data_IF_509766409536
#
_entry.id   IF_509766409536
#
_cell.length_a   1.000
_cell.length_b   1.000
_cell.length_c   1.000
_cell.angle_alpha   90.00
_cell.angle_beta   90.00
_cell.angle_gamma   90.00
#
_symmetry.space_group_name_H-M   'P 1'
#
loop_
_entity.id
_entity.type
_entity.pdbx_description
1 polymer ?
#
# COMPACT_ATOMS: atom_id res chain seq x y z
N UNK A 1 -5.77 -11.34 8.40
CA UNK A 1 -6.35 -11.83 7.07
C UNK A 1 -5.40 -13.31 6.57
N UNK A 2 -6.20 -14.13 5.74
CA UNK A 2 -5.18 -15.69 5.11
C UNK A 2 -3.47 -15.36 4.65
N UNK A 3 -2.65 -15.30 4.86
CA UNK A 3 -1.10 -14.98 4.52
C UNK A 3 -0.42 -14.03 5.48
N UNK A 4 -0.84 -13.25 5.93
CA UNK A 4 -0.79 -12.50 7.26
C UNK A 4 0.18 -13.37 8.47
N UNK A 5 1.41 -12.83 8.41
CA UNK A 5 2.27 -13.20 9.71
C UNK A 5 2.11 -12.34 10.61
N UNK A 6 1.78 -13.83 11.80
CA UNK A 6 1.46 -12.95 13.31
C UNK A 6 2.34 -13.05 14.34
N UNK A 7 2.75 -12.41 14.33
CA UNK A 7 4.21 -13.04 15.98
C UNK A 7 3.41 -12.46 17.23
N UNK A 8 3.59 -13.50 18.31
CA UNK A 8 3.24 -12.72 19.50
C UNK A 8 4.52 -13.56 20.71
N UNK A 9 4.61 -12.53 21.62
CA UNK A 9 5.77 -12.10 22.16
C UNK A 9 5.06 -12.50 23.56
N UNK A 10 5.39 -13.06 24.77
CA UNK A 10 5.42 -12.73 26.33
C UNK A 10 6.68 -12.49 27.00
N UNK A 11 6.40 -11.18 27.29
CA UNK A 11 7.46 -10.28 28.05
C UNK A 11 7.26 -11.00 29.01
N UNK A 12 6.92 -11.47 29.82
CA UNK A 12 6.92 -12.06 31.22
C UNK A 12 7.92 -13.30 31.11
N UNK A 13 8.38 -14.28 30.63
CA UNK A 13 8.14 -15.93 30.63
C UNK A 13 9.43 -15.67 29.73
N UNK A 14 10.02 -14.88 28.93
CA UNK A 14 10.82 -15.06 28.51
C UNK A 14 10.70 -16.40 26.98
N UNK A 15 9.14 -16.62 27.27
CA UNK A 15 8.60 -17.76 26.33
C UNK A 15 8.08 -16.90 25.48
N UNK A 16 9.64 -17.25 23.90
CA UNK A 16 8.74 -17.04 22.61
C UNK A 16 7.62 -17.92 21.76
N UNK A 17 6.72 -17.47 22.10
CA UNK A 17 5.52 -17.98 20.91
C UNK A 17 6.01 -17.58 19.51
N UNK A 18 6.02 -18.60 19.12
CA UNK A 18 6.69 -18.62 17.61
C UNK A 18 5.65 -17.43 16.61
N UNK A 19 6.20 -16.92 16.12
CA UNK A 19 5.61 -16.67 14.40
C UNK A 19 5.21 -17.56 14.32
N UNK A 20 3.54 -17.39 13.62
CA UNK A 20 2.45 -18.10 12.74
C UNK A 20 1.94 -17.42 11.47
N UNK A 21 1.46 -18.22 10.59
CA UNK A 21 0.97 -17.69 9.31
C UNK A 21 -0.29 -18.24 9.57
N UNK A 22 -1.41 -16.94 9.27
CA UNK A 22 -2.60 -16.93 8.73
C UNK A 22 -3.30 -18.16 7.84
N UNK A 23 -3.68 -19.17 8.18
CA UNK A 23 -4.22 -20.19 7.22
C UNK A 23 -5.38 -19.77 5.81
N UNK A 24 -5.71 -20.33 5.08
CA UNK A 24 -6.54 -20.12 4.39
C UNK A 24 -8.36 -20.11 5.05
N UNK A 25 -8.13 -20.70 5.89
CA UNK A 25 -9.77 -20.82 6.70
C UNK A 25 -9.67 -19.76 7.92
N UNK A 26 -8.56 -18.85 8.02
CA UNK A 26 -8.11 -17.66 8.48
C UNK A 26 -7.70 -17.87 10.18
N UNK A 27 -7.44 -18.97 10.22
CA UNK A 27 -7.33 -19.16 11.55
C UNK A 27 -5.51 -19.22 12.14
N UNK A 28 -4.88 -19.11 12.95
CA UNK A 28 -3.30 -19.22 13.55
C UNK A 28 -3.38 -20.20 14.35
N UNK A 29 -2.32 -21.21 14.10
CA UNK A 29 -1.88 -22.19 15.24
C UNK A 29 -0.60 -22.01 16.11
N UNK A 30 -0.85 -21.83 17.22
CA UNK A 30 0.41 -21.37 18.23
C UNK A 30 0.24 -22.61 18.91
N UNK A 31 1.74 -22.93 19.29
CA UNK A 31 2.49 -24.62 20.01
C UNK A 31 1.61 -23.97 21.52
N UNK A 32 1.58 -23.42 22.49
CA UNK A 32 0.84 -23.31 23.45
C UNK A 32 -0.53 -23.03 23.47
N UNK A 33 -1.20 -22.69 22.65
CA UNK A 33 -2.63 -22.59 22.76
C UNK A 33 -3.49 -23.08 21.73
N UNK A 34 -2.82 -23.98 20.88
CA UNK A 34 -3.69 -24.55 19.37
C UNK A 34 -3.98 -23.60 18.37
N UNK A 35 -5.34 -23.79 17.96
CA UNK A 35 -6.16 -23.29 16.76
C UNK A 35 -6.76 -22.06 17.09
N UNK A 36 -6.60 -20.77 16.60
CA UNK A 36 -7.52 -19.67 16.84
C UNK A 36 -7.88 -19.06 15.88
N UNK A 37 -9.19 -18.57 15.55
CA UNK A 37 -9.60 -17.64 14.80
C UNK A 37 -8.77 -16.07 14.57
N UNK A 38 -8.21 -16.24 13.28
CA UNK A 38 -7.68 -14.58 13.44
C UNK A 38 -8.52 -13.66 12.38
N UNK A 39 -8.71 -14.14 11.33
CA UNK A 39 -8.88 -13.37 10.17
C UNK A 39 -10.52 -12.97 10.55
N UNK A 40 -10.72 -11.46 10.61
CA UNK A 40 -11.78 -10.55 10.45
C UNK A 40 -11.89 -10.31 12.42
N UNK A 41 -11.17 -10.51 13.19
CA UNK A 41 -10.60 -10.42 14.32
C UNK A 41 -9.62 -8.90 14.03
N UNK A 42 -10.01 -7.87 15.15
CA UNK A 42 -8.94 -7.03 15.36
C UNK A 42 -7.85 -7.62 16.37
N UNK A 43 -6.42 -6.57 16.37
CA UNK A 43 -4.96 -7.19 17.02
C UNK A 43 -5.69 -7.55 18.76
N UNK A 44 -6.52 -6.31 19.11
CA UNK A 44 -6.93 -5.90 20.33
C UNK A 44 -7.84 -7.72 20.68
N UNK A 45 -8.96 -7.51 19.55
CA UNK A 45 -9.77 -8.95 19.98
C UNK A 45 -8.64 -10.29 20.19
N UNK A 46 -8.01 -10.39 19.15
CA UNK A 46 -6.97 -11.58 19.10
C UNK A 46 -6.12 -11.62 20.23
N UNK A 47 -5.72 -10.53 20.82
CA UNK A 47 -4.94 -10.36 22.06
C UNK A 47 -6.09 -11.08 23.43
N UNK A 48 -7.21 -10.55 23.56
CA UNK A 48 -8.12 -11.08 24.48
C UNK A 48 -8.78 -12.78 24.51
N UNK A 49 -8.36 -13.05 23.05
CA UNK A 49 -8.92 -14.17 22.54
C UNK A 49 -7.84 -15.26 23.40
N UNK A 50 -6.58 -15.03 22.71
CA UNK A 50 -5.45 -15.56 23.48
C UNK A 50 -4.87 -15.54 25.00
N UNK A 51 -5.27 -14.52 25.72
CA UNK A 51 -5.14 -14.16 27.16
C UNK A 51 -6.28 -15.62 27.55
N UNK A 52 -7.42 -15.27 27.01
CA UNK A 52 -8.51 -15.86 27.87
C UNK A 52 -8.32 -17.46 27.97
N UNK A 53 -7.56 -18.08 26.79
CA UNK A 53 -6.93 -19.78 26.61
C UNK A 53 -5.74 -20.34 27.27
N UNK A 54 -5.12 -18.97 27.34
CA UNK A 54 -3.67 -19.07 28.42
C UNK A 54 -4.40 -19.28 30.03
N UNK A 55 -4.48 -20.21 30.96
CA UNK A 55 -4.63 -19.90 32.02
C UNK A 55 -3.66 -19.00 32.55
N UNK A 56 -4.25 -17.84 33.70
CA UNK A 56 -3.23 -17.13 33.74
C UNK A 56 -2.44 -17.61 35.05
N UNK A 57 -1.26 -17.84 34.93
CA UNK A 57 -0.30 -18.64 36.16
C UNK A 57 -0.37 -16.81 37.20
N UNK A 58 -0.87 -17.98 38.21
CA UNK A 58 -1.34 -16.84 39.68
C UNK A 58 0.27 -15.89 39.38
N UNK A 59 0.22 -14.72 39.76
CA UNK A 59 0.86 -13.19 40.22
C UNK A 59 2.01 -13.22 38.93
N UNK A 60 1.73 -13.60 37.26
CA UNK A 60 2.20 -13.16 35.82
C UNK A 60 1.20 -11.82 35.57
N UNK A 61 1.89 -10.73 35.41
CA UNK A 61 1.23 -9.97 34.73
C UNK A 61 1.85 -10.06 33.45
N UNK A 62 0.47 -10.88 32.70
CA UNK A 62 1.38 -11.72 31.03
C UNK A 62 0.53 -10.60 30.30
N UNK A 63 1.87 -9.64 30.34
CA UNK A 63 1.75 -8.91 28.98
C UNK A 63 2.43 -9.39 27.91
N UNK A 64 1.27 -9.83 26.92
CA UNK A 64 1.24 -10.40 25.83
C UNK A 64 1.50 -9.02 24.88
N UNK A 65 2.49 -9.21 23.76
CA UNK A 65 2.41 -8.42 22.92
C UNK A 65 2.17 -9.06 21.61
N UNK A 66 1.18 -8.62 20.64
CA UNK A 66 1.00 -9.47 19.23
C UNK A 66 1.09 -8.09 18.51
N UNK A 67 1.74 -8.16 17.44
CA UNK A 67 1.93 -7.86 16.13
C UNK A 67 2.22 -8.37 15.11
N UNK A 68 1.69 -8.00 13.57
CA UNK A 68 1.51 -8.05 12.63
C UNK A 68 2.75 -8.05 12.06
N UNK A 69 3.83 -9.15 11.45
CA UNK A 69 5.35 -8.60 11.14
C UNK A 69 5.23 -8.95 9.65
N UNK A 70 4.36 -9.09 9.17
CA UNK A 70 4.26 -9.21 7.43
C UNK A 70 2.82 -9.22 7.41
N UNK A 71 2.28 -7.81 6.26
CA UNK A 71 1.07 -7.79 5.40
C UNK A 71 1.07 -8.50 4.45
N UNK A 72 0.53 -9.70 3.97
CA UNK A 72 0.88 -10.11 2.53
C UNK A 72 -0.81 -10.86 1.46
N UNK A 73 -1.86 -10.49 2.99
CA UNK A 73 -3.54 -10.84 2.30
C UNK A 73 -3.74 -9.12 1.42
N UNK A 74 -3.34 -7.78 1.87
CA UNK A 74 -3.99 -6.84 1.15
C UNK A 74 -2.60 -5.98 0.59
N UNK A 75 -3.06 -5.83 -0.97
CA UNK A 75 -1.62 -5.42 -1.97
C UNK A 75 -2.86 -4.48 -2.86
N UNK A 76 -2.19 -3.74 -3.64
CA UNK A 76 -2.14 -2.61 -4.41
C UNK A 76 -1.09 -3.16 -5.31
N UNK A 77 -1.18 -2.91 -6.53
CA UNK A 77 -0.63 -3.20 -8.04
C UNK A 77 -0.11 -1.56 -8.37
N UNK A 78 1.17 -1.59 -8.39
CA UNK A 78 1.86 -0.48 -9.04
C UNK A 78 2.51 -0.50 -10.71
N UNK A 79 2.15 -0.48 -11.75
CA UNK A 79 2.87 -1.17 -13.02
C UNK A 79 3.57 0.75 -13.26
N UNK A 80 5.14 0.92 -13.12
CA UNK A 80 5.57 1.96 -13.60
C UNK A 80 6.05 2.06 -15.47
N UNK A 81 5.62 2.83 -16.06
CA UNK A 81 5.96 2.78 -17.32
C UNK A 81 7.43 2.37 -17.57
N UNK A 82 7.43 1.43 -18.40
CA UNK A 82 8.63 0.66 -18.95
C UNK A 82 8.94 -0.13 -18.45
N UNK A 83 8.76 -0.43 -16.86
CA UNK A 83 8.96 -1.37 -15.34
C UNK A 83 8.24 -2.40 -15.27
N UNK A 84 9.25 -3.44 -14.59
CA UNK A 84 7.89 -4.52 -14.11
C UNK A 84 7.07 -3.83 -13.08
N UNK A 85 5.70 -4.27 -12.71
CA UNK A 85 4.61 -4.03 -11.65
C UNK A 85 5.81 -4.27 -10.41
N UNK A 86 4.77 -3.54 -9.41
CA UNK A 86 5.26 -3.78 -7.98
C UNK A 86 4.13 -3.79 -6.69
N UNK A 87 4.51 -5.05 -6.22
CA UNK A 87 3.12 -5.18 -5.25
C UNK A 87 3.38 -4.66 -3.79
N UNK A 88 2.05 -3.14 -3.75
CA UNK A 88 2.21 -2.22 -2.46
C UNK A 88 1.52 -2.91 -1.32
N UNK A 89 2.48 -3.20 -0.47
CA UNK A 89 1.20 -3.58 0.76
C UNK A 89 0.97 -2.87 1.70
N UNK A 90 -0.63 -3.27 1.61
CA UNK A 90 -1.41 -1.98 2.21
C UNK A 90 -1.55 -2.53 3.90
N UNK A 91 -0.78 -1.68 4.49
CA UNK A 91 -0.62 -2.22 5.83
C UNK A 91 -2.04 -1.11 6.88
N UNK A 92 -1.88 -1.12 8.18
CA UNK A 92 -2.76 -0.25 9.29
C UNK A 92 -2.38 1.13 8.67
N UNK A 93 -0.98 1.45 8.88
CA UNK A 93 -0.46 2.58 8.04
C UNK A 93 -0.98 3.54 6.73
N UNK A 94 -2.03 4.17 6.22
CA UNK A 94 -2.34 4.04 5.20
C UNK A 94 -1.09 4.68 3.87
N UNK A 95 -1.18 4.11 3.15
CA UNK A 95 -0.15 4.38 1.98
C UNK A 95 -0.57 5.55 1.12
N UNK A 96 0.18 7.17 1.07
CA UNK A 96 -0.42 7.65 -0.25
C UNK A 96 -0.13 7.28 -1.32
N UNK A 97 -0.53 8.05 -2.52
CA UNK A 97 -0.16 7.69 -3.86
C UNK A 97 0.84 8.11 -3.82
N UNK A 98 1.10 9.46 -3.84
CA UNK A 98 2.16 10.61 -4.01
C UNK A 98 3.19 9.82 -3.64
N UNK A 99 3.50 9.61 -2.10
CA UNK A 99 4.77 8.92 -1.81
C UNK A 99 4.98 7.44 -2.68
N UNK A 100 3.93 6.62 -2.79
CA UNK A 100 4.45 5.66 -3.36
C UNK A 100 4.91 5.94 -4.39
N UNK A 101 4.34 6.55 -5.94
CA UNK A 101 5.07 6.99 -6.84
C UNK A 101 6.14 7.44 -6.43
N UNK A 102 6.58 8.20 -5.69
CA UNK A 102 7.89 8.84 -5.59
C UNK A 102 9.15 8.19 -5.36
N UNK A 103 8.77 6.85 -4.11
CA UNK A 103 9.34 5.90 -3.80
C UNK A 103 9.80 4.82 -4.90
N UNK A 104 9.42 4.57 -6.09
CA UNK A 104 9.52 4.11 -7.01
C UNK A 104 9.83 4.61 -8.25
N UNK A 105 10.24 5.75 -7.99
CA UNK A 105 11.20 6.88 -9.22
C UNK A 105 10.19 7.58 -10.15
N UNK A 106 9.32 7.85 -9.96
CA UNK A 106 8.29 9.24 -10.53
C UNK A 106 8.64 10.15 -9.74
N UNK A 107 8.98 10.69 -10.99
CA UNK A 107 9.30 12.24 -11.19
C UNK A 107 8.84 12.76 -11.93
N UNK A 108 8.74 14.44 -11.50
CA UNK A 108 7.89 15.39 -12.39
C UNK A 108 9.47 15.74 -13.44
N UNK A 109 8.47 15.24 -14.68
CA UNK A 109 9.78 15.94 -16.38
C UNK A 109 9.30 17.11 -17.14
N UNK A 110 10.10 17.75 -17.00
CA UNK A 110 10.04 18.74 -17.76
C UNK A 110 9.51 18.73 -19.05
N UNK A 111 9.94 17.84 -20.11
CA UNK A 111 10.04 17.14 -21.07
C UNK A 111 8.55 16.00 -21.38
N UNK A 112 7.96 15.85 -20.34
CA UNK A 112 6.59 14.53 -20.41
C UNK A 112 5.97 15.10 -19.70
N UNK A 113 4.95 14.32 -19.71
CA UNK A 113 3.76 14.45 -19.14
C UNK A 113 3.45 12.67 -18.17
N UNK A 114 3.91 12.55 -17.08
CA UNK A 114 3.09 11.26 -16.81
C UNK A 114 1.79 11.85 -16.46
N UNK A 115 1.19 10.66 -17.01
CA UNK A 115 -0.58 10.38 -16.40
C UNK A 115 -0.35 8.87 -15.89
N UNK A 116 -1.03 9.21 -14.60
CA UNK A 116 -1.80 8.09 -13.72
C UNK A 116 -3.08 7.37 -13.70
N UNK A 117 -2.97 6.56 -14.13
CA UNK A 117 -4.16 5.65 -13.67
C UNK A 117 -4.46 5.10 -13.01
N UNK A 118 -5.54 4.90 -11.90
CA UNK A 118 -5.65 4.59 -10.21
C UNK A 118 -6.80 4.19 -11.01
N UNK A 119 -7.36 2.49 -11.02
CA UNK A 119 -8.25 1.29 -11.21
C UNK A 119 -9.32 0.95 -9.74
N UNK A 120 -10.01 1.43 -9.15
CA UNK A 120 -10.70 1.22 -7.65
C UNK A 120 -12.28 0.78 -8.07
N UNK A 121 -12.46 -0.87 -7.69
CA UNK A 121 -13.59 -0.90 -7.26
C UNK A 121 -14.67 -0.98 -9.01
N UNK A 122 -13.79 -1.09 -9.99
CA UNK A 122 -14.45 -1.09 -11.65
C UNK A 122 -14.09 0.23 -12.26
N UNK A 123 -14.05 1.01 -11.28
CA UNK A 123 -13.93 2.14 -11.37
C UNK A 123 -12.28 3.22 -12.02
N UNK A 124 -12.15 4.01 -13.46
CA UNK A 124 -10.82 4.43 -13.41
C UNK A 124 -10.82 5.80 -13.47
N UNK A 125 -9.89 6.65 -12.91
CA UNK A 125 -9.63 7.71 -12.41
C UNK A 125 -8.60 7.80 -12.80
N UNK A 126 -8.28 9.58 -13.44
CA UNK A 126 -7.08 9.53 -14.16
C UNK A 126 -6.30 10.62 -13.71
N UNK A 127 -5.24 11.07 -13.92
CA UNK A 127 -4.26 11.92 -13.25
C UNK A 127 -3.17 12.97 -13.69
N UNK A 128 -2.97 13.61 -13.57
CA UNK A 128 -1.34 13.91 -13.85
C UNK A 128 -0.28 13.63 -12.96
N UNK A 129 0.92 13.54 -12.77
CA UNK A 129 1.75 13.10 -11.88
C UNK A 129 1.93 14.85 -11.11
N UNK A 130 2.07 15.70 -12.08
CA UNK A 130 1.93 16.99 -11.42
C UNK A 130 0.94 17.42 -10.96
N UNK A 131 -0.07 17.18 -10.55
CA UNK A 131 -1.32 17.48 -10.14
C UNK A 131 -1.41 16.25 -8.57
N UNK A 132 -1.12 15.48 -8.81
CA UNK A 132 -0.56 14.47 -7.34
C UNK A 132 0.46 14.76 -6.52
N UNK A 133 0.80 15.63 -7.39
CA UNK A 133 2.24 15.93 -6.50
C UNK A 133 2.22 17.58 -5.92
N UNK A 134 1.33 18.05 -6.23
CA UNK A 134 0.63 19.35 -6.06
C UNK A 134 0.72 19.71 -4.56
N UNK A 135 1.24 20.70 -3.44
CA UNK A 135 1.30 20.76 -2.35
C UNK A 135 -0.36 20.94 -1.81
N UNK A 136 -1.29 21.63 -2.83
CA UNK A 136 -2.44 21.86 -2.50
C UNK A 136 -3.37 20.85 -2.82
N UNK A 137 -3.20 19.75 -3.06
CA UNK A 137 -4.46 19.07 -3.21
C UNK A 137 -4.45 17.85 -1.67
N UNK A 138 -5.90 17.11 -2.38
CA UNK A 138 -6.09 16.19 -0.66
C UNK A 138 -5.38 14.94 -1.05
N UNK A 139 -4.85 14.35 -0.28
CA UNK A 139 -4.24 13.08 -0.43
C UNK A 139 -4.90 12.15 -1.15
N UNK A 140 -4.60 11.02 -2.06
CA UNK A 140 -5.45 9.84 -2.26
C UNK A 140 -4.33 8.83 -1.62
N UNK A 141 -4.97 7.83 -0.78
CA UNK A 141 -4.95 6.54 -0.04
C UNK A 141 -4.79 5.62 -0.69
N UNK A 142 -3.94 4.48 -0.76
CA UNK A 142 -4.46 3.71 -1.52
C UNK A 142 -5.37 2.36 -0.53
N UNK A 143 -5.78 1.58 -1.37
CA UNK A 143 -6.58 0.61 -0.67
C UNK A 143 -6.29 -0.39 -0.96
N UNK A 144 -6.44 -2.18 -1.00
CA UNK A 144 -6.35 -3.38 -1.30
C UNK A 144 -7.05 -3.22 -2.67
N UNK A 145 -6.34 -3.99 -3.69
CA UNK A 145 -6.39 -4.19 -5.10
C UNK A 145 -7.38 -3.23 -5.82
N UNK A 146 -6.26 -2.03 -5.68
CA UNK A 146 -5.89 -1.03 -6.36
C UNK A 146 -4.67 -1.78 -7.35
N UNK A 147 -5.13 -1.09 -8.67
CA UNK A 147 -4.41 -0.98 -9.61
C UNK A 147 -3.84 0.26 -10.02
N UNK A 148 -2.44 0.82 -9.93
CA UNK A 148 -1.82 1.91 -10.47
C UNK A 148 -1.39 1.54 -11.55
N UNK A 149 -1.63 2.32 -12.87
CA UNK A 149 -0.08 1.97 -13.93
C UNK A 149 0.21 3.93 -13.89
N UNK A 150 0.92 4.28 -14.66
CA UNK A 150 1.50 5.15 -15.08
C UNK A 150 2.43 4.72 -16.21
N UNK A 151 1.86 6.04 -17.05
CA UNK A 151 2.35 6.17 -18.26
C UNK A 151 2.94 8.14 -19.25
N UNK A 152 4.28 7.48 -19.48
CA UNK A 152 4.73 8.70 -20.04
C UNK A 152 4.45 9.42 -21.55
N UNK A 153 3.78 10.53 -21.46
CA UNK A 153 3.07 10.79 -22.89
C UNK A 153 4.42 11.95 -23.00
N UNK A 154 4.55 11.53 -24.79
CA UNK A 154 5.65 12.90 -24.80
C UNK A 154 4.80 14.13 -24.68
N UNK A 155 5.20 15.27 -24.30
CA UNK A 155 5.02 16.95 -24.23
C UNK A 155 4.50 17.46 -25.83
N UNK A 156 3.08 17.49 -26.31
CA UNK A 156 2.70 17.70 -27.30
C UNK A 156 3.10 19.15 -27.35
N UNK A 157 4.30 19.46 -28.61
CA UNK A 157 4.16 20.74 -28.44
C UNK A 157 3.62 21.83 -29.20
N UNK A 158 2.93 22.43 -28.30
CA UNK A 158 1.87 24.17 -28.60
C UNK A 158 2.76 24.59 -29.59
N UNK A 159 2.18 24.25 -31.39
CA UNK A 159 2.93 25.10 -32.03
C UNK A 159 1.81 25.99 -32.28
N UNK A 160 2.17 27.25 -32.96
CA UNK A 160 1.26 28.82 -33.13
C UNK A 160 2.25 28.64 -34.49
N UNK A 161 1.00 28.48 -35.24
CA UNK A 161 1.44 28.79 -36.88
C UNK A 161 0.83 30.75 -37.29
N UNK A 162 1.97 31.55 -37.05
CA UNK A 162 1.62 32.43 -37.79
C UNK A 162 1.57 32.83 -39.31
N UNK A 163 0.15 32.85 -39.76
CA UNK A 163 0.39 32.87 -41.21
C UNK A 163 -0.01 34.05 -41.63
N UNK A 164 0.85 35.28 -42.17
CA UNK A 164 0.41 36.37 -42.84
C UNK A 164 1.82 36.89 -43.08
N UNK A 165 2.43 37.41 -44.21
CA UNK A 165 3.70 38.28 -44.19
C UNK A 165 4.69 37.54 -44.74
N UNK A 166 5.77 37.77 -45.66
CA UNK A 166 6.68 37.23 -46.66
C UNK A 166 7.23 35.99 -46.08
N UNK A 167 7.38 35.51 -44.92
CA UNK A 167 7.21 34.36 -44.50
C UNK A 167 6.37 33.84 -43.18
N UNK A 168 6.04 32.16 -43.08
CA UNK A 168 5.58 31.76 -42.23
C UNK A 168 6.34 31.40 -40.92
N UNK A 169 5.94 31.73 -40.21
CA UNK A 169 6.67 31.96 -38.89
C UNK A 169 6.44 30.41 -37.82
N UNK A 170 7.14 29.62 -37.32
CA UNK A 170 6.33 28.82 -36.16
C UNK A 170 7.22 29.05 -35.15
N UNK A 171 6.02 29.49 -34.20
CA UNK A 171 6.58 29.78 -32.50
C UNK A 171 6.02 28.53 -31.72
N UNK A 172 7.29 27.84 -31.29
CA UNK A 172 6.47 27.10 -29.67
C UNK A 172 6.41 28.15 -28.57
N UNK A 173 5.02 27.72 -27.98
CA UNK A 173 4.99 27.90 -27.02
C UNK A 173 5.09 26.89 -25.28
N UNK A 174 6.15 27.32 -24.62
CA UNK A 174 6.17 26.67 -23.37
C UNK A 174 5.13 26.68 -22.28
#
# INVERSE_FOLDING_TARGET
QPNDHIFVEDSSANMRITSSIVDREGNVVFETVGKIKAAGHTLSRLKSDIENLIQPVPDSQNAFQIQITQFASQKALLTPHGKPGVLIPITDTPAKLSEVLTQNGLSIDANNITQISLQRDGQTYEFSLDDLLAPDRPDIYLQPEDHISAQVLPYKENKVFILGGVSPQIFKIN
#
